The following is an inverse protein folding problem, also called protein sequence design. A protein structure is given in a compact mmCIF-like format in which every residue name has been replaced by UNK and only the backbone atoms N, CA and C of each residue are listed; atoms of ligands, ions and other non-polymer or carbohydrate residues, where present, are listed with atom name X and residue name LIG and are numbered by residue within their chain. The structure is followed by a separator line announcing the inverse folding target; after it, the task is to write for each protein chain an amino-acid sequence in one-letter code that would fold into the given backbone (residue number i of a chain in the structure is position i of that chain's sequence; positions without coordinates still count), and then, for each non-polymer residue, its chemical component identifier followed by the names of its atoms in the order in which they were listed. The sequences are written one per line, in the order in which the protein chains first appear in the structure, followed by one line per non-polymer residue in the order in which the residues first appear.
data_IF_811195696809
#
_entry.id   IF_811195696809
#
_cell.length_a   1.000
_cell.length_b   1.000
_cell.length_c   1.000
_cell.angle_alpha   90.00
_cell.angle_beta   90.00
_cell.angle_gamma   90.00
#
_symmetry.space_group_name_H-M   'P 1'
#
loop_
_entity.id
_entity.type
_entity.pdbx_description
1 polymer ?
#
# COMPACT_ATOMS: atom_id res chain seq x y z
N UNK A 1 -34.70 -15.05 46.53
CA UNK A 1 -34.16 -14.67 45.35
C UNK A 1 -33.41 -15.73 44.27
N UNK A 2 -33.65 -16.18 43.09
CA UNK A 2 -33.99 -17.13 42.36
C UNK A 2 -32.73 -16.86 42.05
N UNK A 3 -31.90 -18.21 41.88
CA UNK A 3 -30.93 -17.78 41.85
C UNK A 3 -30.74 -18.19 39.84
N UNK A 4 -29.89 -17.26 38.79
CA UNK A 4 -30.10 -17.81 37.67
C UNK A 4 -29.39 -19.22 37.84
N UNK A 5 -30.17 -20.09 36.52
CA UNK A 5 -29.38 -21.23 36.49
C UNK A 5 -28.78 -21.44 35.80
N UNK A 6 -27.81 -23.01 36.57
CA UNK A 6 -26.18 -22.69 35.58
C UNK A 6 -26.28 -22.85 33.72
N UNK A 7 -27.61 -23.31 33.10
CA UNK A 7 -27.44 -23.58 31.66
C UNK A 7 -27.56 -22.14 30.97
N UNK A 8 -28.29 -20.99 31.76
CA UNK A 8 -28.44 -19.89 31.52
C UNK A 8 -27.21 -19.38 31.80
N UNK A 9 -26.67 -19.21 32.72
CA UNK A 9 -25.10 -18.46 32.45
C UNK A 9 -24.25 -19.08 31.88
N UNK A 10 -24.46 -20.34 31.15
CA UNK A 10 -23.12 -20.92 30.36
C UNK A 10 -23.81 -19.99 28.74
N UNK A 11 -25.02 -20.52 28.77
CA UNK A 11 -25.30 -20.01 27.00
C UNK A 11 -24.67 -18.14 27.19
N UNK A 12 -25.10 -17.65 28.26
CA UNK A 12 -25.17 -15.61 28.48
C UNK A 12 -22.71 -16.17 28.49
N UNK A 13 -22.64 -16.83 29.13
CA UNK A 13 -21.64 -17.01 29.25
C UNK A 13 -20.72 -16.99 27.76
N UNK A 14 -21.03 -18.13 26.98
CA UNK A 14 -20.66 -18.48 25.55
C UNK A 14 -21.01 -17.31 24.33
N UNK A 15 -21.96 -16.91 24.68
CA UNK A 15 -22.41 -15.81 23.49
C UNK A 15 -21.36 -14.60 24.04
N UNK A 16 -21.49 -14.52 24.95
CA UNK A 16 -20.33 -12.99 24.95
C UNK A 16 -18.67 -13.27 24.98
N UNK A 17 -18.57 -14.25 25.12
CA UNK A 17 -17.22 -14.80 24.41
C UNK A 17 -17.20 -14.93 23.14
N UNK A 18 -18.03 -15.20 22.24
CA UNK A 18 -17.48 -15.41 21.01
C UNK A 18 -17.82 -13.61 20.33
N UNK A 19 -18.83 -13.24 21.25
CA UNK A 19 -18.87 -11.76 20.59
C UNK A 19 -17.48 -11.00 20.75
N UNK A 20 -16.91 -11.19 22.15
CA UNK A 20 -15.74 -10.31 22.63
C UNK A 20 -14.23 -10.93 21.19
N UNK A 21 -14.56 -12.18 21.16
CA UNK A 21 -13.52 -12.70 20.39
C UNK A 21 -13.66 -12.19 19.10
N UNK A 22 -14.79 -12.25 18.01
CA UNK A 22 -15.16 -11.20 17.25
C UNK A 22 -15.10 -9.86 17.37
N UNK A 23 -15.19 -9.47 18.19
CA UNK A 23 -14.71 -7.86 18.07
C UNK A 23 -12.98 -7.79 18.27
N UNK A 24 -12.58 -8.45 18.89
CA UNK A 24 -10.75 -8.56 18.93
C UNK A 24 -11.00 -8.78 17.51
N UNK A 25 -11.04 -9.79 16.53
CA UNK A 25 -11.01 -9.80 15.62
C UNK A 25 -10.93 -8.67 14.52
N UNK A 26 -11.79 -8.17 14.61
CA UNK A 26 -12.37 -7.05 13.63
C UNK A 26 -11.26 -5.73 14.02
N UNK A 27 -10.77 -5.53 15.33
CA UNK A 27 -9.92 -4.25 15.64
C UNK A 27 -8.57 -4.89 15.28
N UNK A 28 -8.12 -6.22 15.33
CA UNK A 28 -7.07 -6.67 14.67
C UNK A 28 -7.18 -6.32 12.93
N UNK A 29 -7.76 -6.69 12.43
CA UNK A 29 -8.06 -6.27 11.04
C UNK A 29 -7.97 -5.06 10.33
N UNK A 30 -8.82 -4.32 11.53
CA UNK A 30 -8.37 -2.81 11.23
C UNK A 30 -6.75 -2.29 11.58
N UNK A 31 -6.36 -2.95 12.41
CA UNK A 31 -4.99 -2.45 12.41
C UNK A 31 -4.28 -3.24 11.93
N UNK A 32 -4.07 -3.90 11.12
CA UNK A 32 -3.21 -4.65 10.15
C UNK A 32 -3.19 -3.75 8.86
N UNK A 33 -4.67 -3.34 8.37
CA UNK A 33 -4.91 -2.98 7.25
C UNK A 33 -4.22 -1.67 7.43
N UNK A 34 -4.58 -0.39 8.68
CA UNK A 34 -3.80 0.46 8.50
C UNK A 34 -2.25 0.74 8.88
N UNK A 35 -1.29 -0.82 9.08
CA UNK A 35 -0.21 -0.53 9.19
C UNK A 35 0.88 -0.88 7.38
N UNK A 36 -0.66 -1.83 6.60
CA UNK A 36 -0.07 -2.43 5.30
C UNK A 36 -0.23 -0.85 4.78
N UNK A 37 -1.52 -0.17 5.02
CA UNK A 37 -1.68 0.92 3.89
C UNK A 37 -0.33 2.01 4.37
N UNK A 38 0.39 1.84 5.58
CA UNK A 38 1.51 2.97 5.72
C UNK A 38 2.73 2.43 5.09
N UNK A 39 2.98 1.31 4.85
CA UNK A 39 3.83 0.02 4.44
C UNK A 39 4.02 1.12 2.51
N UNK A 40 2.91 1.04 1.85
CA UNK A 40 2.56 1.09 1.19
C UNK A 40 2.92 2.75 0.77
N UNK A 41 2.58 2.96 1.51
CA UNK A 41 2.33 4.44 1.24
C UNK A 41 3.87 4.93 1.44
N UNK A 42 5.07 4.26 2.20
CA UNK A 42 6.52 4.59 2.16
C UNK A 42 6.91 3.78 1.37
N UNK A 43 6.48 3.10 0.55
CA UNK A 43 7.12 2.40 -0.60
C UNK A 43 6.82 3.22 -2.06
N UNK A 44 5.29 3.86 -1.57
CA UNK A 44 5.56 5.04 -3.01
C UNK A 44 6.75 5.74 -2.79
N UNK A 45 6.58 6.64 -1.78
CA UNK A 45 7.41 7.98 -0.83
C UNK A 45 8.92 7.09 -1.32
N UNK A 46 9.22 6.23 -1.27
CA UNK A 46 10.93 5.67 -1.45
C UNK A 46 10.79 5.78 -2.90
N UNK A 47 9.98 4.44 -3.79
CA UNK A 47 9.90 5.07 -5.53
C UNK A 47 10.58 6.08 -5.97
N UNK A 48 9.45 6.81 -5.57
CA UNK A 48 9.32 8.49 -6.12
C UNK A 48 10.90 9.22 -5.60
N UNK A 49 11.78 8.83 -4.93
CA UNK A 49 12.86 9.44 -4.33
C UNK A 49 13.65 8.76 -4.60
N UNK A 50 13.31 7.98 -5.14
CA UNK A 50 14.74 7.23 -6.08
C UNK A 50 14.45 6.82 -7.32
N UNK A 51 13.38 7.53 -7.95
CA UNK A 51 13.65 8.09 -9.37
C UNK A 51 13.98 9.48 -9.41
N UNK A 52 14.01 10.51 -8.26
CA UNK A 52 14.36 11.82 -8.43
C UNK A 52 15.62 11.41 -8.70
N UNK A 53 16.45 10.78 -7.46
CA UNK A 53 18.00 10.83 -7.53
C UNK A 53 18.15 9.81 -8.80
N UNK A 54 18.00 9.11 -9.40
CA UNK A 54 18.38 8.50 -10.78
C UNK A 54 18.06 9.60 -11.84
N UNK A 55 16.64 10.11 -11.70
CA UNK A 55 16.85 11.53 -12.70
C UNK A 55 17.85 12.19 -12.40
N UNK A 56 18.03 12.95 -11.74
CA UNK A 56 19.48 13.51 -11.12
C UNK A 56 20.93 13.16 -11.82
N UNK A 57 21.30 11.69 -11.33
CA UNK A 57 22.59 11.09 -12.23
C UNK A 57 22.48 10.75 -13.56
N UNK A 58 21.37 11.03 -13.72
CA UNK A 58 21.15 10.86 -15.66
C UNK A 58 21.17 12.15 -15.96
N UNK A 59 21.50 13.64 -15.18
CA UNK A 59 21.63 14.66 -15.99
C UNK A 59 22.66 15.27 -15.76
N UNK A 60 23.16 14.85 -14.55
CA UNK A 60 24.67 14.69 -14.11
C UNK A 60 26.15 14.12 -15.44
N UNK A 61 25.29 12.98 -15.17
CA UNK A 61 25.78 12.29 -16.49
C UNK A 61 26.29 12.66 -18.14
N UNK A 62 24.87 13.35 -17.78
CA UNK A 62 24.77 13.96 -19.19
C UNK A 62 25.84 15.16 -19.69
N UNK A 63 25.46 16.10 -18.40
CA UNK A 63 26.54 17.28 -18.66
C UNK A 63 27.58 16.52 -18.31
N UNK A 64 28.38 16.02 -17.70
CA UNK A 64 29.76 15.21 -17.09
C UNK A 64 30.15 15.34 -19.08
N UNK A 65 28.95 14.52 -19.86
CA UNK A 65 29.58 14.01 -21.18
C UNK A 65 29.88 15.11 -22.08
N UNK A 66 28.88 16.14 -21.98
CA UNK A 66 28.91 17.24 -22.79
C UNK A 66 30.30 18.30 -22.29
N UNK A 67 30.63 18.39 -21.08
CA UNK A 67 31.72 18.85 -20.97
C UNK A 67 33.07 18.43 -20.88
N UNK A 68 33.12 17.22 -21.30
CA UNK A 68 34.08 16.68 -21.57
C UNK A 68 34.16 16.65 -23.31
N UNK A 69 33.13 16.35 -24.15
CA UNK A 69 33.06 16.81 -25.03
C UNK A 69 33.69 18.34 -26.05
N UNK A 70 32.95 19.29 -25.12
CA UNK A 70 33.63 20.27 -25.01
C UNK A 70 35.05 20.63 -24.97
N UNK A 71 35.32 20.23 -23.81
CA UNK A 71 36.92 19.90 -23.65
C UNK A 71 37.79 19.65 -24.37
N UNK A 72 37.68 18.32 -24.98
CA UNK A 72 38.42 17.44 -25.94
C UNK A 72 38.29 18.44 -27.57
N UNK A 73 37.18 18.86 -28.05
CA UNK A 73 37.11 19.57 -29.01
C UNK A 73 37.86 21.01 -29.22
N UNK A 74 38.28 21.76 -28.05
CA UNK A 74 39.02 22.81 -27.64
C UNK A 74 39.85 22.63 -27.90
N UNK A 75 40.81 21.34 -27.09
CA UNK A 75 41.78 20.53 -26.84
C UNK A 75 42.78 20.31 -28.67
N UNK A 76 41.83 20.01 -29.20
CA UNK A 76 42.12 19.88 -30.75
C UNK A 76 41.68 21.04 -32.08
N UNK A 77 42.16 22.42 -30.89
CA UNK A 77 41.01 23.41 -31.81
C UNK A 77 40.27 23.71 -33.08
N UNK A 78 39.75 23.00 -32.78
CA UNK A 78 38.02 23.16 -33.40
C UNK A 78 37.03 24.29 -32.53
N UNK A 79 36.69 24.83 -33.36
CA UNK A 79 35.73 26.02 -32.52
C UNK A 79 34.78 25.38 -32.03
N UNK A 80 33.80 25.57 -30.91
CA UNK A 80 32.63 25.58 -29.96
C UNK A 80 31.53 24.90 -31.12
N UNK A 81 31.59 25.28 -31.70
CA UNK A 81 30.19 25.48 -32.70
C UNK A 81 30.53 24.51 -34.20
N UNK A 82 31.28 23.33 -34.31
CA UNK A 82 31.24 22.79 -35.08
C UNK A 82 30.21 21.44 -35.07
N UNK A 83 29.94 21.42 -36.09
CA UNK A 83 28.62 20.95 -36.25
C UNK A 83 28.52 19.11 -36.22
N UNK A 84 29.85 18.31 -35.84
CA UNK A 84 29.94 17.26 -34.87
C UNK A 84 29.85 17.37 -33.35
N UNK A 85 30.53 18.63 -33.00
CA UNK A 85 30.21 18.71 -31.37
C UNK A 85 28.89 18.44 -31.01
N UNK A 86 27.95 19.61 -32.23
CA UNK A 86 26.84 19.76 -31.63
C UNK A 86 25.74 18.73 -31.86
N UNK A 87 25.94 18.09 -32.96
CA UNK A 87 25.13 16.60 -33.87
C UNK A 87 25.34 15.68 -32.16
N UNK A 88 26.50 15.70 -31.27
CA UNK A 88 27.65 14.39 -30.30
C UNK A 88 26.67 14.89 -29.09
N UNK A 89 25.76 16.32 -29.16
CA UNK A 89 25.94 16.76 -27.52
C UNK A 89 24.50 16.76 -28.01
N UNK A 90 23.44 16.25 -28.98
CA UNK A 90 22.22 16.36 -29.24
C UNK A 90 22.09 14.73 -28.70
N UNK A 91 22.66 14.01 -29.06
CA UNK A 91 22.38 12.62 -29.06
C UNK A 91 22.84 12.35 -27.55
N UNK A 92 23.33 13.11 -27.04
CA UNK A 92 23.42 12.84 -25.60
C UNK A 92 22.35 13.19 -24.69
N UNK A 93 21.84 14.50 -24.89
CA UNK A 93 20.49 15.21 -24.48
C UNK A 93 19.46 14.12 -25.10
N UNK A 94 19.55 13.67 -26.21
CA UNK A 94 18.38 12.70 -26.15
C UNK A 94 18.31 11.49 -25.92
N UNK A 95 19.33 11.31 -25.65
CA UNK A 95 19.28 9.93 -24.59
C UNK A 95 19.43 10.13 -23.48
N UNK A 96 19.62 11.27 -22.66
CA UNK A 96 19.41 11.56 -21.22
C UNK A 96 17.81 11.50 -20.95
N UNK A 97 17.04 12.39 -22.07
CA UNK A 97 15.52 12.60 -22.07
C UNK A 97 14.85 10.99 -22.17
N UNK A 98 15.31 10.33 -22.75
CA UNK A 98 14.44 8.84 -23.11
C UNK A 98 14.49 8.45 -21.59
N UNK A 99 15.71 8.00 -21.28
CA UNK A 99 16.19 7.37 -20.08
C UNK A 99 15.40 7.99 -18.91
N UNK A 100 14.83 9.42 -18.84
CA UNK A 100 14.26 9.99 -17.54
C UNK A 100 12.95 9.53 -18.06
N UNK A 101 12.70 9.92 -19.32
CA UNK A 101 11.35 9.02 -19.50
C UNK A 101 10.78 7.63 -19.20
N UNK A 102 11.48 6.86 -19.91
CA UNK A 102 11.93 5.66 -18.64
C UNK A 102 11.91 5.13 -17.66
N UNK A 103 12.71 6.06 -16.79
CA UNK A 103 12.31 6.00 -15.22
C UNK A 103 11.28 6.81 -14.83
N UNK A 104 10.61 7.29 -15.05
CA UNK A 104 9.30 7.85 -14.92
C UNK A 104 8.53 7.39 -15.16
N UNK A 105 7.78 6.28 -16.36
CA UNK A 105 6.98 5.34 -16.47
C UNK A 105 6.91 4.35 -16.13
N UNK A 106 8.23 3.48 -15.81
CA UNK A 106 8.53 2.56 -14.62
C UNK A 106 8.62 3.16 -13.06
N UNK A 107 8.22 4.04 -12.53
CA UNK A 107 8.12 4.88 -11.39
C UNK A 107 6.85 4.72 -11.02
N UNK A 108 5.88 5.62 -12.24
CA UNK A 108 4.12 5.56 -12.16
C UNK A 108 3.74 4.09 -12.40
N UNK A 109 4.13 3.21 -13.22
CA UNK A 109 3.64 2.03 -13.28
C UNK A 109 3.84 1.11 -11.25
N UNK A 110 4.96 1.22 -10.55
CA UNK A 110 5.69 1.13 -9.37
C UNK A 110 4.12 1.45 -8.22
N UNK A 111 4.31 3.00 -8.89
CA UNK A 111 3.45 3.45 -7.78
C UNK A 111 1.83 3.07 -8.12
N UNK A 112 1.62 2.79 -9.13
CA UNK A 112 -0.12 2.41 -9.32
C UNK A 112 -0.27 1.19 -9.14
N UNK A 113 0.90 0.03 -9.04
CA UNK A 113 0.75 -1.48 -8.09
C UNK A 113 0.87 -1.13 -6.72
N UNK A 114 1.35 -0.30 -5.96
CA UNK A 114 1.38 0.74 -4.46
C UNK A 114 -0.07 0.27 -4.15
N UNK A 115 -0.66 1.93 -5.13
CA UNK A 115 -2.10 2.12 -4.93
C UNK A 115 -2.95 0.96 -5.09
N UNK A 116 -2.76 0.54 -5.97
CA UNK A 116 -4.25 -0.63 -6.02
C UNK A 116 -4.02 -1.96 -4.75
N UNK A 117 -2.65 -1.98 -4.40
CA UNK A 117 -2.55 -3.08 -3.31
C UNK A 117 -2.73 -2.47 -2.18
N UNK A 118 -3.01 -0.88 -1.72
CA UNK A 118 -3.75 -0.18 -0.46
C UNK A 118 -4.97 -0.42 -1.05
N UNK A 119 -5.52 -0.28 -2.23
CA UNK A 119 -6.94 -0.36 -2.42
C UNK A 119 -7.70 -1.69 -1.70
N UNK A 120 -6.87 -2.74 -2.57
CA UNK A 120 -7.14 -4.34 -2.16
C UNK A 120 -6.90 -4.60 -0.28
N UNK A 121 -6.02 -3.89 0.10
CA UNK A 121 -6.22 -4.41 1.38
C UNK A 121 -7.52 -3.38 2.26
N UNK A 122 -7.79 -2.35 1.91
CA UNK A 122 -9.09 -1.46 2.51
C UNK A 122 -10.00 -2.35 2.12
N UNK A 123 -10.07 -2.52 0.76
CA UNK A 123 -11.53 -3.66 0.70
C UNK A 123 -11.55 -4.79 1.27
N UNK A 124 -10.06 -5.59 1.50
CA UNK A 124 -10.69 -6.95 2.34
C UNK A 124 -11.09 -6.73 3.68
N UNK A 125 -10.16 -5.73 4.50
CA UNK A 125 -10.36 -5.17 5.35
C UNK A 125 -11.85 -4.96 5.53
N UNK A 126 -12.67 -4.13 5.16
CA UNK A 126 -13.75 -3.77 5.46
C UNK A 126 -14.98 -5.00 5.37
N UNK A 127 -14.25 -6.17 4.13
CA UNK A 127 -14.93 -7.30 4.23
C UNK A 127 -14.64 -8.37 5.40
N UNK A 128 -13.67 -7.98 6.21
CA UNK A 128 -13.94 -8.57 7.47
C UNK A 128 -13.99 -7.85 8.58
N UNK A 129 -14.17 -6.33 8.62
CA UNK A 129 -15.06 -5.92 9.55
C UNK A 129 -16.39 -6.20 9.16
N UNK A 130 -17.25 -6.32 8.47
CA UNK A 130 -18.47 -6.60 8.21
C UNK A 130 -18.70 -7.90 8.11
N UNK A 131 -17.86 -8.80 8.21
CA UNK A 131 -18.29 -10.36 8.34
C UNK A 131 -18.12 -10.55 10.01
N UNK A 132 -17.10 -9.60 10.49
CA UNK A 132 -17.05 -9.74 12.11
C UNK A 132 -18.40 -9.29 12.84
N UNK A 133 -18.82 -8.09 12.18
CA UNK A 133 -20.48 -7.46 12.59
C UNK A 133 -21.41 -8.19 12.20
N UNK A 134 -21.50 -8.79 11.30
CA UNK A 134 -22.22 -10.07 11.26
C UNK A 134 -22.03 -11.26 11.92
N UNK A 135 -21.36 -12.00 12.13
CA UNK A 135 -20.37 -12.72 12.72
C UNK A 135 -21.16 -12.56 14.37
N UNK A 136 -21.46 -11.34 14.68
CA UNK A 136 -21.76 -10.73 16.59
C UNK A 136 -23.36 -10.80 16.79
N UNK A 137 -23.69 -10.58 14.89
CA UNK A 137 -25.39 -10.31 15.02
C UNK A 137 -25.74 -11.62 15.21
N UNK A 138 -25.17 -13.02 14.45
CA UNK A 138 -26.20 -14.15 14.51
C UNK A 138 -25.57 -15.00 15.58
N UNK A 139 -24.33 -14.50 16.13
CA UNK A 139 -23.59 -15.25 17.65
C UNK A 139 -25.14 -14.66 18.67
N UNK A 140 -24.92 -13.61 19.07
CA UNK A 140 -26.65 -12.77 19.77
C UNK A 140 -27.82 -13.32 19.26
N UNK A 141 -28.33 -13.56 18.17
CA UNK A 141 -29.49 -14.13 17.66
C UNK A 141 -29.58 -15.52 17.84
N UNK A 142 -28.66 -16.63 18.14
CA UNK A 142 -28.53 -17.89 18.73
C UNK A 142 -28.53 -18.16 19.78
N UNK A 143 -27.58 -17.02 20.57
CA UNK A 143 -27.66 -17.21 21.99
C UNK A 143 -29.44 -16.70 22.33
N UNK A 144 -29.95 -15.85 22.30
CA UNK A 144 -31.49 -15.28 22.45
C UNK A 144 -32.33 -16.60 21.80
N UNK A 145 -32.38 -17.19 20.90
CA UNK A 145 -33.21 -18.06 20.35
C UNK A 145 -32.75 -20.05 21.68
N UNK A 146 -31.86 -19.65 21.92
CA UNK A 146 -31.49 -20.51 22.54
C UNK A 146 -31.93 -20.52 24.12
N UNK A 147 -31.85 -19.88 24.02
CA UNK A 147 -32.53 -18.69 25.79
C UNK A 147 -33.97 -19.58 25.76
N UNK A 148 -34.53 -18.96 24.83
CA UNK A 148 -35.99 -18.59 24.60
C UNK A 148 -36.31 -20.38 24.60
N UNK A 149 -35.99 -21.01 23.49
CA UNK A 149 -35.83 -22.51 23.68
C UNK A 149 -36.17 -23.28 25.44
N UNK A 150 -35.07 -23.15 25.43
CA UNK A 150 -34.39 -23.38 26.95
C UNK A 150 -36.00 -23.11 28.04
N UNK A 151 -36.21 -21.69 27.90
CA UNK A 151 -37.52 -21.23 28.42
C UNK A 151 -38.82 -21.58 28.79
N UNK A 152 -39.33 -21.95 27.37
CA UNK A 152 -40.28 -22.39 27.19
C UNK A 152 -40.03 -24.78 26.93
N UNK A 153 -39.12 -24.80 26.98
CA UNK A 153 -39.12 -26.31 27.58
C UNK A 153 -39.38 -27.25 29.04
N UNK A 154 -39.08 -25.78 29.92
CA UNK A 154 -39.54 -25.81 31.30
C UNK A 154 -41.42 -25.17 31.80
N UNK A 155 -41.88 -25.13 30.89
CA UNK A 155 -43.42 -24.84 31.21
C UNK A 155 -44.27 -26.20 30.54
#
# INVERSE_FOLDING_TARGET
MSGMEPMTLAIIANTTFQAVSAYSEIQDAKFQALVQKRQYENEIKMAELQAIQEENDRREKAEDSIMANKAYWASTGFLDNSRNLVGANERITKKMKADIQDIRVNTAALVGKYELMKLSTAAAAKNKVFGGYASIGSTVATGYTEYELYKKGKG
#
